data_IF_509922319954
#
_entry.id   IF_509922319954
#
_cell.length_a   1.000
_cell.length_b   1.000
_cell.length_c   1.000
_cell.angle_alpha   90.00
_cell.angle_beta   90.00
_cell.angle_gamma   90.00
#
_symmetry.space_group_name_H-M   'P 1'
#
loop_
_entity.id
_entity.type
_entity.pdbx_description
1 polymer ?
#
# COMPACT_ATOMS: atom_id res chain seq x y z
N UNK A 1 17.88 16.62 -1.46
CA UNK A 1 17.59 16.11 -0.44
C UNK A 1 18.71 15.42 0.13
N UNK A 2 19.46 15.53 2.04
CA UNK A 2 19.97 14.78 2.36
C UNK A 2 19.29 13.30 3.00
N UNK A 3 20.66 12.66 3.50
CA UNK A 3 20.73 11.18 3.43
C UNK A 3 19.47 10.98 5.40
N UNK A 4 19.52 12.23 5.30
CA UNK A 4 18.51 12.37 7.16
C UNK A 4 17.48 12.80 6.89
N UNK A 5 17.25 13.76 5.95
CA UNK A 5 16.10 14.40 5.20
C UNK A 5 15.64 12.93 4.34
N UNK A 6 16.13 11.87 4.06
CA UNK A 6 15.45 11.39 3.31
C UNK A 6 15.03 10.18 4.14
N UNK A 7 15.70 9.53 5.24
CA UNK A 7 15.01 8.56 6.19
C UNK A 7 14.11 9.08 6.84
N UNK A 8 14.05 10.20 7.15
CA UNK A 8 12.93 11.72 8.30
C UNK A 8 11.84 11.21 7.05
N UNK A 9 11.78 11.46 6.13
CA UNK A 9 10.14 11.20 5.22
C UNK A 9 9.76 9.87 4.83
N UNK A 10 11.38 8.84 4.82
CA UNK A 10 10.75 7.31 4.46
C UNK A 10 10.07 6.67 5.99
N UNK A 11 10.31 7.18 6.99
CA UNK A 11 10.01 7.20 8.56
C UNK A 11 8.64 7.05 8.29
N UNK A 12 8.79 9.00 8.42
CA UNK A 12 6.89 9.33 8.13
C UNK A 12 5.98 8.68 7.23
N UNK A 13 6.72 8.69 6.06
CA UNK A 13 5.79 7.91 5.34
C UNK A 13 5.19 6.38 6.16
N UNK A 14 6.48 5.62 6.49
CA UNK A 14 6.30 4.06 6.94
C UNK A 14 4.98 3.99 8.11
N UNK A 15 5.58 5.08 9.18
CA UNK A 15 4.31 5.07 10.04
C UNK A 15 2.98 6.01 9.35
N UNK A 16 2.88 6.29 9.31
CA UNK A 16 1.58 7.39 8.39
C UNK A 16 0.66 6.44 7.75
N UNK A 17 1.11 5.78 6.79
CA UNK A 17 0.72 5.21 5.61
C UNK A 17 -0.23 4.13 5.73
N UNK A 18 -0.16 3.45 7.48
CA UNK A 18 -0.75 2.34 8.09
C UNK A 18 -1.77 3.37 8.95
N UNK A 19 -2.19 4.45 9.23
CA UNK A 19 -2.56 4.78 10.06
C UNK A 19 -3.72 5.96 9.24
N UNK A 20 -4.88 6.20 9.05
CA UNK A 20 -6.26 6.89 8.71
C UNK A 20 -5.46 8.26 8.81
N UNK A 21 -4.75 8.89 8.55
CA UNK A 21 -3.85 9.96 9.26
C UNK A 21 -3.58 11.14 7.71
N UNK A 22 -3.78 10.26 6.36
CA UNK A 22 -3.57 11.18 5.04
C UNK A 22 -1.63 10.99 5.29
N UNK A 23 -0.95 9.72 4.52
CA UNK A 23 0.56 9.80 4.44
C UNK A 23 0.97 10.60 3.40
N UNK A 24 0.33 11.58 2.40
CA UNK A 24 0.60 11.95 1.76
C UNK A 24 0.63 13.67 2.02
N UNK A 25 -0.02 14.19 3.05
CA UNK A 25 -0.55 15.26 3.81
C UNK A 25 1.49 15.70 4.80
N UNK A 26 1.17 14.26 5.04
CA UNK A 26 2.89 14.32 6.23
C UNK A 26 3.59 14.55 5.12
N UNK A 27 3.99 13.80 4.07
CA UNK A 27 4.81 13.80 3.11
C UNK A 27 5.12 15.87 2.11
N UNK A 28 4.21 16.47 2.78
CA UNK A 28 3.95 17.75 1.68
C UNK A 28 4.83 18.61 3.17
N UNK A 29 3.65 18.48 4.44
CA UNK A 29 4.16 19.09 5.27
C UNK A 29 5.15 18.97 6.27
N UNK A 30 5.87 18.04 6.06
CA UNK A 30 7.50 18.28 6.57
C UNK A 30 8.56 18.90 5.95
N UNK A 31 8.34 18.61 4.23
CA UNK A 31 9.16 19.92 4.08
C UNK A 31 8.93 21.06 4.11
N UNK A 32 7.69 21.05 4.03
CA UNK A 32 7.17 22.84 4.28
C UNK A 32 7.27 23.56 5.78
N UNK A 33 7.40 22.42 6.70
CA UNK A 33 7.22 23.60 8.08
C UNK A 33 8.96 23.23 8.40
N UNK A 34 9.80 22.54 7.46
CA UNK A 34 11.04 22.58 7.90
C UNK A 34 12.12 23.47 6.72
N UNK A 35 11.80 23.42 6.33
CA UNK A 35 12.19 24.41 4.69
C UNK A 35 12.79 23.59 4.15
N UNK A 36 12.69 21.89 4.06
CA UNK A 36 13.41 21.70 3.30
C UNK A 36 13.09 21.45 1.71
N UNK A 37 13.98 20.70 0.75
CA UNK A 37 13.59 20.93 -0.67
C UNK A 37 12.22 20.02 -0.67
N UNK A 38 12.00 20.52 -2.19
CA UNK A 38 11.08 19.18 -2.74
C UNK A 38 11.79 17.91 -2.39
N UNK A 39 11.44 16.68 -2.43
CA UNK A 39 11.17 15.66 -2.47
C UNK A 39 11.20 14.96 -3.96
N UNK A 40 10.08 15.25 -4.53
CA UNK A 40 9.16 14.90 -5.79
C UNK A 40 9.05 13.60 -5.85
N UNK A 41 8.14 13.62 -6.80
CA UNK A 41 6.68 12.46 -7.16
C UNK A 41 7.78 10.75 -7.21
N UNK A 42 8.75 11.58 -7.72
CA UNK A 42 9.49 9.61 -7.98
C UNK A 42 9.78 9.51 -6.43
N UNK A 43 10.25 10.19 -5.52
CA UNK A 43 10.66 9.77 -4.18
C UNK A 43 9.13 9.40 -3.44
N UNK A 44 8.58 10.10 -3.94
CA UNK A 44 7.35 9.46 -3.38
C UNK A 44 6.84 8.06 -3.46
N UNK A 45 6.45 8.30 -4.71
CA UNK A 45 5.93 6.35 -5.34
C UNK A 45 7.15 5.57 -4.79
N UNK A 46 8.51 5.32 -4.38
CA UNK A 46 9.08 4.65 -4.02
C UNK A 46 8.80 4.39 -2.72
N UNK A 47 8.50 5.63 -1.83
CA UNK A 47 8.46 5.29 -0.55
C UNK A 47 6.63 4.22 -0.46
N UNK A 48 5.59 4.78 -1.27
CA UNK A 48 4.62 3.86 -1.49
C UNK A 48 4.94 2.58 -1.88
N UNK A 49 5.86 2.63 -2.65
CA UNK A 49 6.18 1.14 -3.18
C UNK A 49 7.30 0.40 -1.53
N UNK A 50 7.64 1.27 -0.98
CA UNK A 50 8.46 0.38 -0.37
C UNK A 50 7.12 0.00 1.23
N UNK A 51 6.44 0.74 1.45
CA UNK A 51 5.14 0.26 2.46
C UNK A 51 4.25 -0.69 1.54
N UNK A 52 3.79 -0.94 0.65
CA UNK A 52 2.91 -1.55 -0.38
C UNK A 52 4.59 -3.38 -0.05
N UNK A 53 5.48 -2.86 -0.21
CA UNK A 53 6.36 -4.08 -0.11
C UNK A 53 6.07 -4.91 1.29
N UNK A 54 5.88 -3.97 2.57
CA UNK A 54 6.19 -3.96 3.67
C UNK A 54 4.40 -5.31 3.77
N UNK A 55 3.89 -4.31 2.98
CA UNK A 55 2.06 -5.33 3.58
C UNK A 55 2.24 -6.76 2.95
N UNK A 56 3.22 -6.68 1.69
CA UNK A 56 2.89 -8.12 1.18
C UNK A 56 3.40 -8.90 1.74
N UNK A 57 4.98 -8.34 2.16
CA UNK A 57 5.95 -9.40 2.98
C UNK A 57 5.45 -9.98 4.10
N UNK A 58 4.90 -9.01 4.50
CA UNK A 58 3.72 -9.72 5.77
C UNK A 58 2.88 -10.74 5.79
N UNK A 59 2.16 -10.44 5.18
CA UNK A 59 0.75 -10.92 4.08
C UNK A 59 0.56 -11.62 3.46
N UNK A 60 1.91 -12.37 3.18
CA UNK A 60 2.29 -13.29 2.40
C UNK A 60 1.71 -14.07 2.20
N UNK A 61 1.92 -14.90 3.05
CA UNK A 61 0.80 -16.40 3.44
C UNK A 61 -0.53 -16.16 3.02
N UNK A 62 -1.54 -15.44 3.92
CA UNK A 62 -2.35 -15.17 3.40
C UNK A 62 -2.87 -14.56 2.18
N UNK A 63 -2.15 -14.02 1.49
CA UNK A 63 -2.56 -13.17 0.10
C UNK A 63 -1.76 -14.57 -0.92
N UNK A 64 -1.20 -15.55 -0.48
CA UNK A 64 -1.19 -16.52 -1.02
C UNK A 64 -2.20 -17.83 -0.89
N UNK A 65 -2.80 -18.11 -0.01
CA UNK A 65 -4.26 -18.51 0.00
C UNK A 65 -5.22 -17.78 -0.63
N UNK A 66 -5.36 -16.42 -0.06
CA UNK A 66 -6.49 -15.77 -1.13
C UNK A 66 -6.00 -16.33 -2.79
N UNK A 67 -4.78 -15.96 -3.03
CA UNK A 67 -4.80 -16.09 -4.46
C UNK A 67 -5.39 -17.64 -4.97
N UNK A 68 -4.77 -18.63 -4.11
CA UNK A 68 -5.06 -19.91 -4.60
C UNK A 68 -6.47 -20.23 -4.66
N UNK A 69 -7.26 -19.84 -3.59
CA UNK A 69 -8.53 -20.00 -3.42
C UNK A 69 -9.29 -19.25 -3.88
N UNK A 70 -9.51 -18.27 -4.76
CA UNK A 70 -10.00 -17.43 -5.79
C UNK A 70 -9.41 -18.36 -6.95
N UNK A 71 -8.14 -18.89 -7.67
CA UNK A 71 -8.95 -20.00 -8.82
C UNK A 71 -9.22 -21.20 -8.43
N UNK A 72 -9.11 -21.51 -7.40
CA UNK A 72 -9.66 -22.84 -7.05
C UNK A 72 -11.45 -22.48 -7.03
N UNK A 73 -12.01 -21.68 -6.64
CA UNK A 73 -13.29 -21.24 -6.51
C UNK A 73 -13.78 -21.10 -8.22
N UNK A 74 -13.01 -20.22 -9.19
CA UNK A 74 -13.31 -20.20 -10.81
C UNK A 74 -13.47 -21.51 -11.43
N UNK A 75 -12.49 -22.48 -11.04
CA UNK A 75 -12.50 -23.83 -11.79
C UNK A 75 -13.60 -24.62 -11.39
N UNK A 76 -13.50 -24.60 -9.97
CA UNK A 76 -14.64 -25.47 -9.35
C UNK A 76 -16.60 -24.96 -9.16
N UNK A 77 -16.25 -23.99 -9.78
CA UNK A 77 -17.47 -22.94 -9.81
C UNK A 77 -18.00 -23.03 -8.51
N UNK A 78 -18.19 -22.67 -7.14
CA UNK A 78 -18.34 -22.85 -5.90
C UNK A 78 -17.05 -21.90 -5.03
N UNK A 79 -17.85 -21.57 -3.86
CA UNK A 79 -17.12 -20.94 -2.96
C UNK A 79 -16.78 -21.93 -2.39
N UNK A 80 -14.66 -21.62 -2.13
CA UNK A 80 -13.70 -22.73 -1.21
C UNK A 80 -13.25 -21.75 -0.39
N UNK A 81 -13.01 -22.00 0.76
CA UNK A 81 -12.34 -21.51 1.84
C UNK A 81 -12.08 -19.97 1.82
N UNK A 82 -11.62 -19.04 1.50
CA UNK A 82 -11.39 -17.55 1.72
C UNK A 82 -11.82 -16.82 0.21
N UNK A 83 -11.76 -17.77 -0.87
CA UNK A 83 -12.60 -17.10 -2.04
C UNK A 83 -13.08 -16.04 -2.34
N UNK A 84 -14.31 -16.22 -0.92
CA UNK A 84 -15.48 -14.86 -0.86
C UNK A 84 -14.68 -13.52 -0.62
N UNK A 85 -13.70 -14.17 0.49
CA UNK A 85 -12.80 -12.67 0.56
C UNK A 85 -12.09 -11.70 -0.65
N UNK A 86 -11.35 -13.07 -0.84
CA UNK A 86 -10.95 -12.90 -2.57
C UNK A 86 -12.06 -12.55 -3.86
N UNK A 87 -13.22 -12.14 -3.88
CA UNK A 87 -13.81 -12.05 -4.67
C UNK A 87 -14.44 -10.54 -4.03
N UNK A 88 -14.55 -10.58 -2.88
CA UNK A 88 -15.13 -9.23 -2.21
C UNK A 88 -13.94 -8.24 -2.06
N UNK A 89 -12.29 -8.27 -2.32
CA UNK A 89 -11.46 -7.47 -2.37
C UNK A 89 -11.43 -7.28 -3.80
N UNK A 90 -11.72 -8.01 -4.97
CA UNK A 90 -11.67 -7.84 -6.17
C UNK A 90 -12.38 -6.49 -6.62
N UNK A 91 -13.93 -7.41 -6.16
CA UNK A 91 -15.13 -6.45 -6.58
C UNK A 91 -14.73 -4.72 -5.97
N UNK A 92 -14.04 -5.23 -5.10
CA UNK A 92 -14.41 -3.56 -4.06
C UNK A 92 -12.90 -2.71 -4.76
N UNK A 93 -11.92 -3.21 -5.62
CA UNK A 93 -11.28 -2.58 -5.71
C UNK A 93 -11.38 -2.13 -8.04
N UNK A 94 -12.83 -2.90 -8.08
CA UNK A 94 -13.32 -1.75 -9.36
C UNK A 94 -13.60 -0.37 -9.67
N UNK A 95 -13.93 -0.03 -8.55
CA UNK A 95 -14.70 1.33 -8.61
C UNK A 95 -13.45 2.55 -8.59
N UNK A 96 -12.62 1.86 -7.60
CA UNK A 96 -10.92 2.98 -7.40
C UNK A 96 -10.30 2.82 -8.79
N UNK A 97 -10.46 1.95 -9.72
CA UNK A 97 -9.96 2.02 -11.03
C UNK A 97 -10.46 2.44 -12.46
N UNK A 98 -11.84 2.68 -12.09
CA UNK A 98 -12.25 3.19 -13.00
C UNK A 98 -12.78 4.89 -12.68
N UNK A 99 -12.43 5.38 -11.70
CA UNK A 99 -12.70 6.35 -11.19
C UNK A 99 -11.52 7.48 -11.12
#
# INVERSE_FOLDING_TARGET
>A
MDFFQTITLALVQGLSEFLPISSSAHLILVPKITDWPDQGLAFDVVVHLGTLSAIVFYYRLIIKTLIADFFHSIVKVQTVGESKLAWGILLGTIPVGLV
#
